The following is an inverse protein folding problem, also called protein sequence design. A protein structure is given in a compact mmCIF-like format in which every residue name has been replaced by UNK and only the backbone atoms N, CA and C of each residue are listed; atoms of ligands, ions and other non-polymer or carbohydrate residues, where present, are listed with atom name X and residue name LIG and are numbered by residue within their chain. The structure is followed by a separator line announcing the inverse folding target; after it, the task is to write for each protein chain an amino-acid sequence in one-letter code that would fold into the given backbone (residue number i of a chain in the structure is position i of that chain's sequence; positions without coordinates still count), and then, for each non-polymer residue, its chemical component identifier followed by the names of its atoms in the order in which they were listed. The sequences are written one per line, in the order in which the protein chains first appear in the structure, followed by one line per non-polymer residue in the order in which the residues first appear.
data_IF_984636011564
#
_entry.id   IF_984636011564
#
_cell.length_a   1.000
_cell.length_b   1.000
_cell.length_c   1.000
_cell.angle_alpha   90.00
_cell.angle_beta   90.00
_cell.angle_gamma   90.00
#
_symmetry.space_group_name_H-M   'P 1'
#
loop_
_entity.id
_entity.type
_entity.pdbx_description
1 polymer ?
#
# COMPACT_ATOMS: atom_id res chain seq x y z
N UNK A 1 59.84 34.74 25.24
CA UNK A 1 59.38 34.90 23.42
C UNK A 1 58.42 34.20 23.76
N UNK A 2 56.73 33.90 23.66
CA UNK A 2 55.82 33.48 23.21
C UNK A 2 55.73 33.29 21.54
N UNK A 3 55.99 32.05 21.20
CA UNK A 3 54.86 32.18 19.80
C UNK A 3 53.35 31.97 20.29
N UNK A 4 52.84 33.28 19.45
CA UNK A 4 51.22 33.12 19.17
C UNK A 4 50.96 32.14 18.20
N UNK A 5 50.25 31.01 18.68
CA UNK A 5 49.71 30.19 17.96
C UNK A 5 48.58 30.84 17.06
N UNK A 6 48.75 31.11 15.77
CA UNK A 6 48.09 31.57 15.14
C UNK A 6 46.74 30.31 14.84
N UNK A 7 45.59 30.32 15.41
CA UNK A 7 44.46 29.17 15.20
C UNK A 7 43.90 29.94 13.13
N UNK A 8 44.38 29.39 12.39
CA UNK A 8 43.83 29.30 11.42
C UNK A 8 43.00 27.85 11.46
N UNK A 9 41.99 28.06 10.63
CA UNK A 9 40.93 28.94 9.95
C UNK A 9 39.56 28.71 9.63
N UNK A 10 38.55 28.92 10.72
CA UNK A 10 37.32 27.80 10.32
C UNK A 10 36.50 27.85 9.19
N UNK A 11 37.05 28.89 8.28
CA UNK A 11 36.69 29.07 6.85
C UNK A 11 37.09 27.64 6.07
N UNK A 12 38.48 26.94 6.36
CA UNK A 12 38.32 25.97 5.71
C UNK A 12 38.00 24.89 6.41
N UNK A 13 37.41 25.10 7.64
CA UNK A 13 36.44 23.16 8.13
C UNK A 13 34.62 23.71 7.35
N UNK A 14 34.79 24.88 7.51
CA UNK A 14 33.86 25.18 6.95
C UNK A 14 32.89 24.89 5.21
N UNK A 15 34.04 25.22 4.82
CA UNK A 15 34.27 24.98 3.22
C UNK A 15 34.11 23.34 2.68
N UNK A 16 34.88 22.32 3.80
CA UNK A 16 34.99 20.88 3.70
C UNK A 16 33.66 20.66 4.23
N UNK A 17 33.27 20.54 4.59
CA UNK A 17 31.44 21.15 5.23
C UNK A 17 30.34 21.10 4.05
N UNK A 18 30.76 21.94 3.81
CA UNK A 18 29.73 22.41 2.31
C UNK A 18 30.09 21.02 1.43
N UNK A 19 31.22 20.67 1.13
CA UNK A 19 31.47 19.60 -0.03
C UNK A 19 30.64 18.53 0.57
N UNK A 20 31.02 18.01 1.96
CA UNK A 20 30.65 16.98 2.55
C UNK A 20 29.38 17.01 2.16
N UNK A 21 28.59 17.91 2.84
CA UNK A 21 27.23 17.72 2.83
C UNK A 21 26.34 17.94 1.54
N UNK A 22 27.03 19.09 0.63
CA UNK A 22 26.37 18.75 -0.84
C UNK A 22 26.84 17.50 -1.63
N UNK A 23 28.01 16.66 -1.77
CA UNK A 23 28.02 15.41 -2.08
C UNK A 23 27.23 14.40 -1.87
N UNK A 24 26.95 14.55 -0.14
CA UNK A 24 25.98 13.58 0.10
C UNK A 24 25.08 13.51 -0.27
N UNK A 25 24.33 14.89 -0.07
CA UNK A 25 22.97 15.28 -1.03
C UNK A 25 23.04 14.96 -2.42
N UNK A 26 23.79 15.31 -3.00
CA UNK A 26 24.09 15.33 -4.61
C UNK A 26 23.97 13.84 -5.31
N UNK A 27 24.33 12.63 -4.16
CA UNK A 27 24.47 11.02 -4.49
C UNK A 27 23.24 10.77 -4.32
N UNK A 28 22.20 11.09 -3.51
CA UNK A 28 20.75 10.74 -2.89
C UNK A 28 20.22 11.56 -4.42
N UNK A 29 20.55 12.24 -5.44
CA UNK A 29 19.39 12.75 -6.19
C UNK A 29 18.69 11.78 -7.21
N UNK A 30 19.22 10.50 -7.73
CA UNK A 30 18.87 9.69 -8.72
C UNK A 30 18.12 9.09 -7.80
N UNK A 31 18.23 8.01 -6.53
CA UNK A 31 17.85 7.61 -5.62
C UNK A 31 16.08 8.25 -5.69
N UNK A 32 16.23 9.19 -4.79
CA UNK A 32 15.10 10.14 -5.01
C UNK A 32 14.12 10.34 -5.78
N UNK A 33 14.83 10.31 -7.22
CA UNK A 33 13.79 10.59 -8.68
C UNK A 33 13.36 8.92 -8.59
N UNK A 34 13.86 8.15 -8.62
CA UNK A 34 13.45 6.71 -8.88
C UNK A 34 12.33 6.23 -7.61
N UNK A 35 12.54 6.54 -6.06
CA UNK A 35 11.26 6.55 -5.24
C UNK A 35 10.31 7.79 -5.75
N UNK A 36 10.31 8.68 -5.92
CA UNK A 36 9.08 9.68 -6.61
C UNK A 36 8.69 8.84 -7.45
N UNK A 37 9.04 8.00 -8.73
CA UNK A 37 8.62 7.90 -9.67
C UNK A 37 7.38 6.38 -9.25
N UNK A 38 8.02 5.68 -8.19
CA UNK A 38 7.44 4.34 -7.59
C UNK A 38 6.21 5.15 -7.16
N UNK A 39 6.56 6.08 -6.37
CA UNK A 39 5.02 7.32 -5.74
C UNK A 39 4.36 7.26 -6.15
N UNK A 40 4.56 8.10 -7.40
CA UNK A 40 3.78 8.62 -8.46
C UNK A 40 2.52 7.62 -9.02
N UNK A 41 3.59 6.50 -9.28
CA UNK A 41 2.74 5.15 -10.06
C UNK A 41 2.13 4.84 -9.11
N UNK A 42 2.59 4.54 -7.73
CA UNK A 42 1.43 3.97 -6.57
C UNK A 42 0.13 4.95 -6.44
N UNK A 43 1.13 6.27 -6.17
CA UNK A 43 -0.25 7.28 -5.71
C UNK A 43 -1.79 7.04 -6.89
N UNK A 44 -0.95 7.19 -8.40
CA UNK A 44 -2.26 6.25 -9.51
C UNK A 44 -2.74 5.33 -9.72
N UNK A 45 -2.16 3.57 -9.09
CA UNK A 45 -3.00 3.17 -8.70
C UNK A 45 -3.71 2.78 -7.34
N UNK A 46 -3.27 3.75 -6.25
CA UNK A 46 -4.16 3.41 -5.35
C UNK A 46 -5.22 4.92 -5.27
N UNK A 47 -6.55 3.99 -5.36
CA UNK A 47 -7.82 5.12 -5.45
C UNK A 47 -8.49 5.01 -3.99
N UNK A 48 -8.20 4.15 -3.27
CA UNK A 48 -8.85 3.47 -2.26
C UNK A 48 -9.16 4.50 -1.25
N UNK A 49 -10.09 4.68 -0.84
CA UNK A 49 -10.57 5.50 0.60
C UNK A 49 -11.66 4.32 1.60
N UNK A 50 -10.96 4.56 2.94
CA UNK A 50 -11.51 3.82 4.03
C UNK A 50 -12.57 4.20 4.13
N UNK A 51 -14.07 3.49 4.35
CA UNK A 51 -15.52 3.67 4.58
C UNK A 51 -16.09 2.68 5.47
N UNK A 52 -16.28 3.03 6.35
CA UNK A 52 -17.27 1.97 7.52
C UNK A 52 -18.45 1.29 6.68
N UNK A 53 -18.33 -0.06 6.84
CA UNK A 53 -20.09 -0.68 6.62
C UNK A 53 -21.32 -0.25 7.31
N UNK A 54 -21.54 0.64 6.51
CA UNK A 54 -22.85 1.64 6.67
C UNK A 54 -24.17 0.54 6.91
N UNK A 55 -25.13 1.00 7.14
CA UNK A 55 -26.58 -0.20 6.65
C UNK A 55 -27.03 -0.53 5.43
N UNK A 56 -26.40 0.55 4.57
CA UNK A 56 -26.39 0.34 2.48
C UNK A 56 -25.82 -0.59 2.60
N UNK A 57 -24.34 -0.48 2.92
CA UNK A 57 -23.06 -1.39 2.72
C UNK A 57 -23.35 -2.77 3.43
N UNK A 58 -23.95 -3.12 4.03
CA UNK A 58 -24.11 -4.64 5.21
C UNK A 58 -25.51 -5.08 4.59
N UNK A 59 -26.32 -4.33 4.08
CA UNK A 59 -27.48 -4.59 3.16
C UNK A 59 -27.10 -5.31 1.91
N UNK A 60 -26.38 -4.74 0.92
CA UNK A 60 -25.72 -4.92 -0.05
C UNK A 60 -24.71 -6.23 -0.27
N UNK A 61 -23.72 -6.71 1.08
CA UNK A 61 -23.08 -7.27 1.41
C UNK A 61 -24.14 -8.74 1.52
N UNK A 62 -25.17 -8.79 2.46
CA UNK A 62 -25.95 -9.96 2.63
C UNK A 62 -25.98 -10.55 1.56
N UNK A 63 -26.81 -9.46 0.28
CA UNK A 63 -27.18 -9.46 -0.88
C UNK A 63 -26.14 -10.21 -1.56
N UNK A 64 -25.00 -10.00 -1.61
CA UNK A 64 -23.59 -10.75 -2.51
C UNK A 64 -23.55 -12.07 -1.89
N UNK A 65 -23.55 -11.97 -0.27
CA UNK A 65 -24.20 -13.36 0.07
C UNK A 65 -24.08 -14.19 -0.04
N UNK A 66 -25.95 -13.86 -0.35
CA UNK A 66 -27.42 -14.75 -0.55
C UNK A 66 -27.31 -14.90 -2.06
N UNK A 67 -26.79 -14.34 -2.88
CA UNK A 67 -27.32 -14.81 -3.89
C UNK A 67 -26.30 -14.54 -5.34
N UNK A 68 -24.85 -14.55 -4.80
CA UNK A 68 -23.74 -14.72 -5.70
C UNK A 68 -23.22 -15.60 -5.61
N UNK A 69 -22.36 -16.09 -6.51
CA UNK A 69 -21.60 -17.80 -6.69
C UNK A 69 -19.94 -17.14 -6.24
N UNK A 70 -19.55 -17.93 -5.34
CA UNK A 70 -18.15 -17.99 -5.23
C UNK A 70 -16.95 -18.36 -6.03
N UNK A 71 -16.12 -18.01 -6.31
CA UNK A 71 -15.02 -18.59 -7.64
C UNK A 71 -13.69 -18.41 -7.19
N UNK A 72 -13.75 -19.41 -6.53
CA UNK A 72 -12.73 -20.33 -5.44
C UNK A 72 -11.51 -20.24 -5.97
N UNK A 73 -11.62 -20.84 -7.57
CA UNK A 73 -10.41 -21.22 -7.85
C UNK A 73 -9.72 -20.15 -8.61
N UNK A 74 -10.41 -18.95 -8.35
CA UNK A 74 -9.72 -17.95 -8.94
C UNK A 74 -8.99 -16.83 -8.00
N UNK A 75 -9.17 -17.92 -6.12
CA UNK A 75 -8.98 -17.03 -5.32
C UNK A 75 -7.76 -17.70 -4.85
N UNK A 76 -6.55 -18.29 -5.17
CA UNK A 76 -5.76 -18.85 -4.13
C UNK A 76 -5.69 -18.19 -2.82
N UNK A 77 -5.48 -18.45 -1.55
CA UNK A 77 -5.59 -18.06 0.02
C UNK A 77 -4.14 -16.58 -0.59
N UNK A 78 -3.33 -17.08 -1.34
CA UNK A 78 -1.37 -16.98 -1.16
C UNK A 78 -1.61 -15.16 -0.95
N UNK A 79 -2.12 -14.53 -1.94
CA UNK A 79 -1.44 -13.28 -1.82
C UNK A 79 -1.72 -12.25 -0.59
N UNK A 80 -2.47 -12.12 -0.19
CA UNK A 80 -1.58 -11.79 1.04
C UNK A 80 -1.09 -11.85 2.04
N UNK A 81 -1.01 -13.24 2.04
CA UNK A 81 0.15 -13.92 2.64
C UNK A 81 1.40 -13.57 2.47
N UNK A 82 1.89 -13.52 0.75
CA UNK A 82 2.91 -12.68 0.59
C UNK A 82 3.36 -11.20 0.20
N UNK A 83 2.12 -10.68 0.08
CA UNK A 83 2.22 -8.94 0.63
C UNK A 83 2.53 -8.63 2.01
N UNK A 84 1.80 -9.87 2.87
CA UNK A 84 2.05 -9.56 4.45
C UNK A 84 3.75 -9.78 4.83
N UNK A 85 4.20 -11.04 3.88
CA UNK A 85 5.83 -11.10 4.10
C UNK A 85 6.99 -10.45 3.62
N UNK A 86 6.66 -9.60 2.23
CA UNK A 86 7.19 -8.79 2.09
C UNK A 86 6.86 -7.17 2.60
N UNK A 87 5.66 -6.75 3.23
CA UNK A 87 5.84 -5.51 3.52
C UNK A 87 5.77 -4.81 4.70
N UNK A 88 5.65 -6.60 6.01
CA UNK A 88 5.31 -6.55 7.33
C UNK A 88 3.90 -5.82 7.43
N UNK A 89 3.07 -5.55 6.29
CA UNK A 89 1.81 -5.22 6.56
C UNK A 89 1.17 -6.66 7.51
N UNK A 90 0.16 -6.55 8.29
CA UNK A 90 -0.46 -8.00 8.78
C UNK A 90 -1.16 -8.37 7.83
N UNK A 91 -1.18 -9.63 7.58
CA UNK A 91 -2.44 -10.51 7.01
C UNK A 91 -3.94 -10.66 7.96
N UNK A 92 -4.34 -9.59 8.20
CA UNK A 92 -5.63 -9.07 8.73
C UNK A 92 -6.62 -8.26 7.94
N UNK A 93 -7.82 -7.95 8.37
CA UNK A 93 -8.75 -7.19 7.87
C UNK A 93 -7.93 -5.76 7.53
N UNK A 94 -7.58 -5.32 9.30
CA UNK A 94 -6.50 -4.06 9.42
C UNK A 94 -5.79 -3.71 8.61
N UNK A 95 -5.12 -5.00 8.54
CA UNK A 95 -3.74 -4.66 7.26
C UNK A 95 -4.48 -4.78 5.77
N UNK A 96 -5.33 -5.28 5.10
CA UNK A 96 -6.05 -5.07 4.37
C UNK A 96 -6.26 -3.67 3.83
N UNK A 97 -7.49 -3.42 4.96
CA UNK A 97 -7.47 -1.50 4.61
C UNK A 97 -6.07 -0.81 4.92
N UNK A 98 -5.14 -1.11 5.24
CA UNK A 98 -3.77 -0.32 5.66
C UNK A 98 -3.08 -0.68 4.30
N UNK A 99 -3.07 -1.78 3.82
CA UNK A 99 -2.33 -1.94 2.55
C UNK A 99 -2.93 -1.06 1.12
N UNK A 100 -5.03 -0.84 1.31
CA UNK A 100 -5.18 -0.41 0.51
C UNK A 100 -5.29 1.58 0.51
N UNK A 101 -5.35 1.54 1.84
CA UNK A 101 -5.36 3.11 1.67
C UNK A 101 -3.73 3.53 2.36
N UNK A 102 -3.01 2.80 1.83
CA UNK A 102 -1.55 3.43 2.58
C UNK A 102 -0.90 4.78 1.59
N UNK A 103 -1.02 5.30 2.63
CA UNK A 103 -0.08 6.37 1.75
C UNK A 103 1.88 6.65 1.34
N UNK A 104 1.98 6.55 0.66
CA UNK A 104 3.80 6.54 0.54
C UNK A 104 4.15 7.77 1.12
N UNK A 105 4.77 7.65 2.13
CA UNK A 105 5.21 8.92 2.25
C UNK A 105 6.42 9.76 1.35
N UNK A 106 6.88 10.74 2.00
CA UNK A 106 7.86 11.59 1.03
C UNK A 106 9.24 10.82 1.17
N UNK A 107 10.00 11.29 0.12
CA UNK A 107 11.37 10.39 0.36
C UNK A 107 11.99 11.39 1.43
N UNK A 108 12.79 10.08 2.79
CA UNK A 108 13.55 10.88 3.35
C UNK A 108 15.03 11.03 3.22
N UNK A 109 16.29 12.19 3.32
CA UNK A 109 17.42 12.05 2.59
C UNK A 109 18.08 11.51 3.63
N UNK A 110 17.41 11.64 5.52
CA UNK A 110 17.85 10.64 6.50
C UNK A 110 17.73 9.54 6.89
N UNK A 111 17.09 9.18 5.98
CA UNK A 111 16.33 7.74 6.48
C UNK A 111 15.90 6.58 5.39
N UNK A 112 17.14 5.78 5.18
CA UNK A 112 16.96 5.07 4.21
C UNK A 112 16.67 3.68 4.16
N UNK A 113 16.38 3.43 5.49
CA UNK A 113 16.01 2.33 5.85
C UNK A 113 13.64 2.35 5.68
N UNK A 114 13.00 3.59 6.11
CA UNK A 114 12.25 3.92 5.84
C UNK A 114 11.86 4.21 4.00
N UNK A 115 12.69 4.84 3.27
CA UNK A 115 12.39 4.62 1.94
C UNK A 115 12.74 3.72 1.28
N UNK A 116 13.08 2.51 2.12
CA UNK A 116 13.21 1.09 1.36
C UNK A 116 12.16 0.34 1.50
N UNK A 117 11.55 0.60 2.79
CA UNK A 117 10.61 -0.33 3.44
C UNK A 117 8.71 0.11 2.78
N UNK A 118 9.05 1.79 2.40
CA UNK A 118 8.02 2.66 1.77
C UNK A 118 8.04 2.43 0.03
N UNK A 119 9.00 2.52 -0.21
CA UNK A 119 9.75 1.92 -2.17
C UNK A 119 8.50 0.27 -2.17
N UNK A 120 8.80 -0.32 -1.05
CA UNK A 120 8.55 -1.92 -1.50
C UNK A 120 7.24 -2.17 -1.27
N UNK A 121 6.10 -1.13 0.07
CA UNK A 121 4.62 -1.07 0.15
C UNK A 121 4.59 -0.76 -1.02
N UNK A 122 5.11 0.72 -1.65
CA UNK A 122 4.45 1.31 -3.03
C UNK A 122 4.24 0.51 -4.54
N UNK A 123 5.25 -0.63 -4.66
CA UNK A 123 6.23 -1.60 -5.60
C UNK A 123 5.06 -2.17 -5.67
N UNK A 124 4.66 -2.88 -4.31
CA UNK A 124 3.70 -4.25 -4.01
C UNK A 124 1.99 -3.54 -4.00
N UNK A 125 2.06 -2.51 -3.86
CA UNK A 125 0.46 -1.69 -4.14
C UNK A 125 0.60 -1.41 -6.20
N UNK A 126 1.39 -1.27 -6.30
CA UNK A 126 1.09 -0.67 -8.13
C UNK A 126 0.98 -2.67 -8.66
N UNK A 127 1.46 -3.33 -8.42
CA UNK A 127 1.54 -4.68 -9.08
C UNK A 127 -0.22 -5.42 -8.05
N UNK A 128 -0.39 -4.93 -6.82
CA UNK A 128 -1.07 -6.47 -6.37
C UNK A 128 -2.77 -5.29 -6.12
N UNK A 129 -2.62 -3.45 -6.25
CA UNK A 129 -4.22 -2.91 -6.13
C UNK A 129 -4.91 -3.29 -6.93
N UNK A 130 -5.88 -4.04 -6.61
CA UNK A 130 -7.56 -3.98 -7.42
C UNK A 130 -7.67 -2.17 -7.91
N UNK A 131 -8.34 -3.04 -9.02
CA UNK A 131 -9.08 -1.32 -9.19
C UNK A 131 -10.77 -1.37 -8.85
N UNK A 132 -11.31 -0.52 -7.94
CA UNK A 132 -12.72 -0.43 -7.73
C UNK A 132 -13.00 0.46 -8.75
N UNK A 133 -15.03 0.01 -8.77
CA UNK A 133 -15.23 1.08 -9.19
C UNK A 133 -15.89 2.19 -8.51
N UNK A 134 -15.61 2.55 -7.18
CA UNK A 134 -15.83 3.58 -6.30
C UNK A 134 -15.02 3.99 -5.94
N UNK A 135 -14.05 3.13 -5.81
CA UNK A 135 -12.70 3.75 -5.19
C UNK A 135 -12.76 3.47 -3.59
N UNK A 136 -13.33 2.53 -3.06
CA UNK A 136 -13.65 2.50 -1.52
C UNK A 136 -13.62 1.03 -1.07
N UNK A 137 -12.85 0.99 -0.34
CA UNK A 137 -12.39 -0.30 0.63
C UNK A 137 -13.67 -0.33 1.52
N UNK A 138 -14.36 -0.83 1.84
CA UNK A 138 -15.95 -0.78 2.96
C UNK A 138 -15.24 -1.72 3.85
N UNK A 139 -15.09 -1.39 5.04
CA UNK A 139 -14.73 -2.35 6.31
C UNK A 139 -15.62 -2.01 7.77
N UNK A 140 -15.57 -3.16 8.51
CA UNK A 140 -15.73 -3.19 9.99
C UNK A 140 -15.03 -3.96 10.58
N UNK A 141 -14.99 -4.21 12.01
CA UNK A 141 -14.21 -5.20 12.66
C UNK A 141 -13.97 -6.46 12.01
N UNK A 142 -13.28 -7.24 11.56
CA UNK A 142 -12.96 -8.59 11.37
C UNK A 142 -13.70 -8.75 9.57
N UNK A 143 -14.20 -8.11 8.95
CA UNK A 143 -15.02 -7.47 7.77
C UNK A 143 -14.78 -6.34 6.56
N UNK A 144 -13.74 -6.77 5.66
CA UNK A 144 -13.65 -5.59 4.77
C UNK A 144 -14.38 -6.21 3.31
N UNK A 145 -14.41 -5.40 2.32
CA UNK A 145 -14.96 -5.54 1.01
C UNK A 145 -14.65 -4.75 -0.28
N UNK A 146 -14.05 -5.08 -1.30
CA UNK A 146 -13.86 -3.83 -2.37
C UNK A 146 -15.05 -4.32 -3.34
N UNK A 147 -15.64 -3.67 -3.82
CA UNK A 147 -16.56 -3.58 -5.04
C UNK A 147 -15.58 -3.44 -6.78
N UNK A 148 -14.90 -4.46 -7.01
CA UNK A 148 -14.45 -4.32 -9.07
C UNK A 148 -15.21 -4.28 -9.55
N UNK A 149 -16.53 -4.83 -9.83
CA UNK A 149 -17.32 -4.56 -10.76
C UNK A 149 -18.49 -4.28 -9.93
N UNK A 150 -19.47 -4.22 -11.21
CA UNK A 150 -21.28 -4.33 -10.90
C UNK A 150 -21.74 -5.46 -10.28
N UNK A 151 -20.97 -6.59 -10.83
CA UNK A 151 -20.82 -7.77 -10.72
C UNK A 151 -19.45 -8.68 -10.45
N UNK A 152 -18.97 -8.08 -9.48
CA UNK A 152 -17.95 -8.77 -8.74
C UNK A 152 -17.37 -8.17 -7.89
N UNK A 153 -17.47 -9.04 -6.72
CA UNK A 153 -16.98 -8.19 -5.12
C UNK A 153 -16.06 -9.08 -4.47
N UNK A 154 -14.68 -8.69 -4.03
CA UNK A 154 -14.03 -9.16 -2.97
C UNK A 154 -13.97 -9.08 -2.23
N UNK A 155 -14.35 -9.75 -0.58
CA UNK A 155 -14.60 -10.04 0.23
C UNK A 155 -13.71 -10.36 1.46
N UNK A 156 -13.33 -9.54 2.59
CA UNK A 156 -11.95 -10.34 3.18
C UNK A 156 -12.61 -10.29 5.04
N UNK A 157 -12.33 -11.57 5.16
CA UNK A 157 -12.82 -12.11 6.81
C UNK A 157 -12.01 -12.14 7.64
N UNK A 158 -11.92 -11.76 9.25
CA UNK A 158 -10.93 -12.31 9.52
C UNK A 158 -10.97 -13.58 10.30
N UNK A 159 -10.22 -14.71 10.41
CA UNK A 159 -10.69 -16.02 10.96
C UNK A 159 -9.65 -16.67 11.87
N UNK A 160 -9.98 -17.84 12.73
CA UNK A 160 -9.47 -18.42 12.96
C UNK A 160 -8.06 -18.86 12.71
N UNK A 161 -8.14 -18.91 11.46
CA UNK A 161 -7.09 -19.49 10.78
C UNK A 161 -6.18 -18.76 9.92
N UNK A 162 -6.46 -17.20 10.26
CA UNK A 162 -6.07 -16.01 9.78
C UNK A 162 -7.11 -15.50 8.80
N UNK A 163 -6.76 -14.67 7.77
CA UNK A 163 -7.66 -13.66 6.77
C UNK A 163 -8.14 -14.70 5.50
N UNK A 164 -9.36 -14.59 5.35
CA UNK A 164 -10.29 -15.28 4.25
C UNK A 164 -10.32 -14.18 3.36
N UNK A 165 -9.98 -14.56 2.26
CA UNK A 165 -10.57 -13.97 0.84
C UNK A 165 -11.60 -14.35 -0.37
N UNK A 166 -12.47 -14.38 -0.09
CA UNK A 166 -13.41 -14.30 -1.16
C UNK A 166 -13.93 -13.72 -1.96
N UNK A 167 -14.46 -14.42 -3.45
CA UNK A 167 -14.57 -13.80 -5.24
C UNK A 167 -15.50 -13.63 -5.14
N UNK A 168 -16.77 -13.09 -4.71
CA UNK A 168 -18.42 -13.34 -5.16
C UNK A 168 -18.48 -13.00 -6.71
N UNK A 169 -19.18 -13.21 -7.80
CA UNK A 169 -19.60 -13.10 -9.17
C UNK A 169 -21.22 -13.54 -8.90
N UNK A 170 -21.85 -12.41 -9.81
CA UNK A 170 -23.10 -12.41 -10.38
C UNK A 170 -23.04 -12.75 -11.68
N UNK A 171 -23.47 -14.14 -11.83
CA UNK A 171 -23.62 -14.14 -13.55
C UNK A 171 -24.46 -12.95 -14.16
N UNK A 172 -23.93 -12.47 -15.41
CA UNK A 172 -24.60 -12.15 -16.10
C UNK A 172 -25.90 -12.17 -17.28
N UNK A 173 -27.03 -11.45 -17.01
CA UNK A 173 -28.09 -11.84 -17.52
C UNK A 173 -27.74 -12.20 -19.09
N UNK A 174 -27.46 -13.73 -19.15
CA UNK A 174 -27.70 -14.48 -20.78
C UNK A 174 -26.38 -15.28 -20.60
N UNK A 175 -25.65 -15.54 -19.49
CA UNK A 175 -24.52 -16.95 -19.30
C UNK A 175 -25.26 -18.05 -18.39
N UNK A 176 -25.86 -19.13 -19.10
CA UNK A 176 -25.90 -20.03 -18.19
C UNK A 176 -24.57 -21.28 -17.76
N UNK A 177 -24.78 -21.08 -16.52
CA UNK A 177 -23.99 -21.42 -15.41
C UNK A 177 -23.99 -23.13 -16.03
N UNK A 178 -23.23 -23.84 -16.78
CA UNK A 178 -22.79 -24.88 -16.99
C UNK A 178 -21.97 -26.08 -15.82
#
# INVERSE_FOLDING_TARGET
MMKSVKTKTPYLSIGIAIVLVGGFFGLQIPLKQKYDGIMNEATAATQFVAHPIDAEALSFLESVRGSWTVHSSESPDSIFAEISSVTGIQSTVGGVVEFHTHKTLPYSFFDFGRNAKESLVATVTVIASPSSIDGRVYHADGTCFVKLAENVVEVFEDSENGLVRTLYVKAKSGEKSN
#
